data_IF_058035354895
#
_entry.id   IF_058035354895
#
_cell.length_a   1.000
_cell.length_b   1.000
_cell.length_c   1.000
_cell.angle_alpha   90.00
_cell.angle_beta   90.00
_cell.angle_gamma   90.00
#
_symmetry.space_group_name_H-M   'P 1'
#
loop_
_entity.id
_entity.type
_entity.pdbx_description
1 polymer ?
#
# COMPACT_ATOMS: atom_id res chain seq x y z
N UNK A 1 -57.91 40.29 -11.44
CA UNK A 1 -57.21 39.91 -10.70
C UNK A 1 -55.72 39.86 -10.81
N UNK A 2 -55.67 40.47 -10.17
CA UNK A 2 -54.05 40.64 -9.54
C UNK A 2 -53.88 41.47 -8.47
N UNK A 3 -53.59 40.75 -7.19
CA UNK A 3 -52.35 41.16 -6.35
C UNK A 3 -52.14 40.13 -5.68
N UNK A 4 -50.83 39.05 -5.20
CA UNK A 4 -50.39 38.17 -4.52
C UNK A 4 -48.80 38.37 -4.86
N UNK A 5 -48.00 39.16 -6.21
CA UNK A 5 -46.71 38.92 -6.15
C UNK A 5 -45.69 39.84 -5.44
N UNK A 6 -46.44 40.99 -5.74
CA UNK A 6 -46.11 42.06 -5.26
C UNK A 6 -45.86 42.52 -3.23
N UNK A 7 -47.23 41.63 -2.46
CA UNK A 7 -47.05 41.70 -1.24
C UNK A 7 -45.61 40.71 -0.76
N UNK A 8 -45.50 39.80 -1.32
CA UNK A 8 -44.28 38.59 -0.74
C UNK A 8 -43.38 39.13 -0.66
N UNK A 9 -42.77 40.16 -1.82
CA UNK A 9 -41.81 40.42 -2.41
C UNK A 9 -41.55 41.83 -0.94
N UNK A 10 -42.28 42.50 -1.08
CA UNK A 10 -42.31 43.77 0.36
C UNK A 10 -42.39 42.99 1.37
N UNK A 11 -42.91 42.07 2.00
CA UNK A 11 -42.83 41.37 3.04
C UNK A 11 -41.18 40.70 3.31
N UNK A 12 -40.58 40.26 2.14
CA UNK A 12 -39.23 39.62 2.48
C UNK A 12 -38.24 40.97 2.32
N UNK A 13 -38.25 41.82 1.96
CA UNK A 13 -37.69 43.03 1.33
C UNK A 13 -37.64 43.67 3.20
N UNK A 14 -38.31 43.54 3.57
CA UNK A 14 -38.63 44.18 4.94
C UNK A 14 -38.24 43.91 6.09
N UNK A 15 -38.54 42.54 6.10
CA UNK A 15 -37.39 41.56 7.08
C UNK A 15 -36.09 41.31 6.76
N UNK A 16 -35.75 41.39 5.45
CA UNK A 16 -34.33 41.87 5.39
C UNK A 16 -33.67 42.89 5.86
N UNK A 17 -34.26 44.16 5.24
CA UNK A 17 -34.09 45.34 5.78
C UNK A 17 -34.14 45.47 7.60
N UNK A 18 -34.88 44.81 8.35
CA UNK A 18 -35.20 44.69 9.45
C UNK A 18 -33.87 44.04 10.25
N UNK A 19 -33.48 42.72 9.68
CA UNK A 19 -32.62 41.97 10.31
C UNK A 19 -31.14 42.62 9.88
N UNK A 20 -30.71 43.28 8.77
CA UNK A 20 -29.62 44.29 8.95
C UNK A 20 -29.40 45.79 9.38
N UNK A 21 -30.76 45.89 9.98
CA UNK A 21 -30.57 47.24 10.41
C UNK A 21 -30.61 46.85 12.32
N UNK A 22 -30.20 45.79 12.77
CA UNK A 22 -30.45 45.46 13.79
C UNK A 22 -28.90 44.06 14.15
N UNK A 23 -28.38 43.76 12.97
CA UNK A 23 -27.41 42.93 12.87
C UNK A 23 -26.00 44.11 13.38
N UNK A 24 -25.39 44.21 14.75
CA UNK A 24 -24.58 44.50 15.12
C UNK A 24 -22.86 44.17 13.94
N UNK A 25 -22.55 44.96 13.45
CA UNK A 25 -21.92 45.07 12.25
C UNK A 25 -20.21 43.93 12.55
N UNK A 26 -20.01 44.76 13.89
CA UNK A 26 -18.83 44.13 14.87
C UNK A 26 -18.51 42.34 14.75
N UNK A 27 -20.12 42.20 15.49
CA UNK A 27 -20.52 40.46 15.05
C UNK A 27 -20.45 39.91 13.94
N UNK A 28 -21.17 40.56 12.87
CA UNK A 28 -21.50 39.80 11.71
C UNK A 28 -20.11 39.77 10.76
N UNK A 29 -18.95 40.82 11.26
CA UNK A 29 -17.66 40.88 10.51
C UNK A 29 -16.61 39.31 11.17
N UNK A 30 -16.52 39.59 12.28
CA UNK A 30 -16.35 38.25 13.11
C UNK A 30 -16.94 36.84 13.36
N UNK A 31 -18.19 36.73 12.57
CA UNK A 31 -18.61 35.54 11.87
C UNK A 31 -18.71 35.31 10.66
N UNK A 32 -18.14 36.30 9.99
CA UNK A 32 -17.66 36.19 8.58
C UNK A 32 -16.25 36.01 8.15
N UNK A 33 -15.46 36.54 8.95
CA UNK A 33 -14.34 36.18 9.09
C UNK A 33 -13.94 34.59 9.55
N UNK A 34 -14.54 34.06 11.11
CA UNK A 34 -14.82 32.73 11.46
C UNK A 34 -15.15 31.59 10.56
N UNK A 35 -16.14 31.67 9.54
CA UNK A 35 -16.31 30.95 8.65
C UNK A 35 -15.48 30.62 7.47
N UNK A 36 -14.51 32.01 6.96
CA UNK A 36 -13.96 32.00 5.96
C UNK A 36 -12.20 30.84 6.53
N UNK A 37 -12.42 31.30 7.91
CA UNK A 37 -10.97 30.75 8.52
C UNK A 37 -11.32 28.98 8.69
N UNK A 38 -12.83 29.00 9.11
CA UNK A 38 -13.32 27.21 9.25
C UNK A 38 -13.21 26.64 7.38
N UNK A 39 -13.65 27.73 6.84
CA UNK A 39 -13.62 27.20 5.23
C UNK A 39 -12.21 26.86 4.51
N UNK A 40 -11.06 27.66 4.85
CA UNK A 40 -10.03 27.77 4.59
C UNK A 40 -9.08 25.98 5.38
N UNK A 41 -9.14 26.05 6.90
CA UNK A 41 -9.15 24.78 7.33
C UNK A 41 -9.76 23.57 6.65
N UNK A 42 -10.77 23.66 6.42
CA UNK A 42 -11.54 22.49 5.66
C UNK A 42 -10.98 22.45 4.10
N UNK A 43 -10.37 23.12 3.53
CA UNK A 43 -10.05 23.36 2.27
C UNK A 43 -8.50 22.90 2.07
N UNK A 44 -7.78 23.14 3.41
CA UNK A 44 -6.47 22.66 3.33
C UNK A 44 -6.66 21.28 3.66
N UNK A 45 -7.35 21.12 4.77
CA UNK A 45 -7.51 19.45 4.93
C UNK A 45 -8.08 18.76 4.16
N UNK A 46 -8.49 19.28 3.63
CA UNK A 46 -8.92 18.55 1.97
C UNK A 46 -8.15 18.11 1.10
N UNK A 47 -7.46 19.09 0.69
CA UNK A 47 -5.63 19.21 -0.35
C UNK A 47 -4.89 18.34 0.51
N UNK A 48 -4.58 18.43 1.95
CA UNK A 48 -3.65 17.60 2.49
C UNK A 48 -3.98 15.87 2.36
N UNK A 49 -5.79 15.84 2.70
CA UNK A 49 -5.86 14.23 2.45
C UNK A 49 -5.93 13.89 1.68
N UNK A 50 -6.42 14.89 0.31
CA UNK A 50 -6.16 14.59 -0.95
C UNK A 50 -4.83 13.73 -1.26
N UNK A 51 -4.06 14.53 -1.18
CA UNK A 51 -2.25 14.42 -0.89
C UNK A 51 -1.96 12.98 -0.66
N UNK A 52 -2.60 13.06 0.83
CA UNK A 52 -2.17 11.64 1.59
C UNK A 52 -2.37 10.55 0.73
N UNK A 53 -3.71 10.55 0.25
CA UNK A 53 -4.67 9.53 -0.64
C UNK A 53 -3.45 9.05 -1.63
N UNK A 54 -3.47 10.30 -2.60
CA UNK A 54 -2.71 10.02 -3.78
C UNK A 54 -0.92 9.21 -3.34
N UNK A 55 -0.64 9.63 -2.53
CA UNK A 55 1.20 9.30 -1.95
C UNK A 55 0.57 7.93 -1.40
N UNK A 56 -0.26 7.29 -0.51
CA UNK A 56 -0.41 5.86 -0.23
C UNK A 56 -0.60 4.80 -1.53
N UNK A 57 -1.83 5.34 -2.82
CA UNK A 57 -1.58 4.70 -3.69
C UNK A 57 -0.63 4.69 -3.99
N UNK A 58 0.04 5.63 -5.03
CA UNK A 58 1.39 5.57 -5.33
C UNK A 58 2.49 4.62 -4.57
N UNK A 59 2.43 4.62 -3.55
CA UNK A 59 3.27 3.22 -2.38
C UNK A 59 2.67 2.12 -2.83
N UNK A 60 1.18 1.84 -2.70
CA UNK A 60 1.02 0.77 -2.86
C UNK A 60 0.87 -0.20 -4.42
N UNK A 61 1.07 0.82 -5.55
CA UNK A 61 1.56 0.12 -6.56
C UNK A 61 3.04 0.10 -6.92
N UNK A 62 4.15 0.90 -6.47
CA UNK A 62 5.31 0.79 -6.22
C UNK A 62 5.50 -0.51 -6.02
N UNK A 63 4.90 -0.80 -4.19
CA UNK A 63 5.32 -2.09 -3.19
C UNK A 63 4.67 -3.18 -4.52
N UNK A 64 3.50 -3.14 -5.17
CA UNK A 64 2.57 -4.34 -5.94
C UNK A 64 3.94 -4.95 -7.06
N UNK A 65 4.54 -3.84 -7.32
CA UNK A 65 5.42 -4.01 -9.01
C UNK A 65 6.37 -4.65 -8.58
N UNK A 66 7.37 -4.24 -6.82
CA UNK A 66 7.95 -4.86 -6.62
C UNK A 66 7.72 -6.39 -6.08
N UNK A 67 6.94 -6.72 -5.78
CA UNK A 67 6.31 -8.07 -5.16
C UNK A 67 6.03 -8.74 -6.01
N UNK A 68 5.06 -8.71 -7.28
CA UNK A 68 4.81 -8.96 -8.13
C UNK A 68 6.42 -9.47 -9.14
N UNK A 69 7.52 -8.82 -9.07
CA UNK A 69 8.45 -8.83 -9.39
C UNK A 69 9.36 -10.44 -8.59
N UNK A 70 9.33 -10.02 -7.76
CA UNK A 70 9.75 -11.15 -6.27
C UNK A 70 8.84 -12.51 -6.89
N UNK A 71 7.02 -12.25 -6.71
CA UNK A 71 6.76 -13.25 -7.24
C UNK A 71 7.11 -14.27 -8.49
N UNK A 72 7.12 -13.57 -9.39
CA UNK A 72 8.10 -14.17 -10.48
C UNK A 72 9.61 -15.07 -10.67
N UNK A 73 9.94 -14.23 -9.41
CA UNK A 73 11.27 -14.70 -9.16
C UNK A 73 11.38 -16.44 -8.19
N UNK A 74 9.78 -16.06 -7.49
CA UNK A 74 9.58 -17.41 -6.63
C UNK A 74 8.95 -18.28 -7.78
N UNK A 75 8.52 -17.84 -8.63
CA UNK A 75 7.62 -18.90 -9.17
C UNK A 75 8.39 -19.92 -10.33
N UNK A 76 9.64 -19.21 -10.60
CA UNK A 76 10.37 -19.57 -11.46
C UNK A 76 11.48 -20.73 -10.72
N UNK A 77 11.36 -20.99 -9.37
CA UNK A 77 12.10 -21.98 -8.58
C UNK A 77 13.42 -21.61 -8.72
N UNK A 78 14.24 -20.50 -9.08
CA UNK A 78 15.56 -19.89 -9.51
C UNK A 78 15.79 -20.86 -10.88
N UNK A 79 15.12 -21.48 -11.30
CA UNK A 79 15.30 -22.21 -12.98
C UNK A 79 15.90 -21.26 -14.20
N UNK A 80 16.82 -21.00 -14.12
CA UNK A 80 17.60 -20.12 -15.28
C UNK A 80 17.06 -20.23 -16.56
N UNK A 81 16.47 -21.90 -16.85
CA UNK A 81 15.84 -22.39 -17.87
C UNK A 81 14.37 -21.89 -18.80
N UNK A 82 14.10 -20.91 -17.54
CA UNK A 82 12.53 -20.06 -18.16
C UNK A 82 12.88 -18.83 -18.27
N UNK A 83 12.63 -18.35 -19.88
CA UNK A 83 12.37 -17.21 -20.19
C UNK A 83 11.31 -16.58 -19.27
N UNK A 84 12.05 -15.40 -18.89
CA UNK A 84 10.86 -14.77 -17.88
C UNK A 84 9.34 -14.18 -18.91
N UNK A 85 8.59 -14.98 -19.25
CA UNK A 85 7.71 -14.59 -20.55
C UNK A 85 6.25 -15.02 -20.10
N UNK A 86 6.53 -16.49 -19.80
CA UNK A 86 5.21 -17.55 -20.38
C UNK A 86 5.18 -17.71 -18.81
N UNK A 87 4.39 -17.38 -18.43
CA UNK A 87 2.90 -17.60 -16.93
C UNK A 87 2.88 -19.02 -16.85
N UNK A 88 3.57 -20.15 -16.60
CA UNK A 88 3.31 -21.28 -16.00
C UNK A 88 4.24 -21.93 -14.85
N UNK A 89 3.95 -21.85 -14.19
CA UNK A 89 4.32 -23.11 -12.75
C UNK A 89 5.22 -23.13 -11.92
N UNK A 90 4.24 -23.22 -10.64
CA UNK A 90 5.05 -23.15 -9.67
C UNK A 90 6.52 -24.63 -9.53
N UNK A 91 7.04 -24.51 -10.18
CA UNK A 91 7.89 -25.76 -10.03
C UNK A 91 8.31 -25.90 -8.64
N UNK A 92 7.53 -27.05 -8.05
CA UNK A 92 8.11 -27.55 -6.55
C UNK A 92 9.62 -27.53 -6.73
N UNK A 93 10.17 -27.25 -5.98
CA UNK A 93 11.53 -27.18 -5.04
C UNK A 93 12.08 -28.60 -5.37
N UNK A 94 12.90 -29.00 -6.19
CA UNK A 94 13.43 -30.84 -6.30
C UNK A 94 13.42 -31.24 -5.10
N UNK A 95 13.63 -32.57 -5.31
CA UNK A 95 13.35 -33.38 -3.84
C UNK A 95 14.88 -33.35 -3.36
N UNK A 96 15.49 -33.51 -4.31
CA UNK A 96 17.19 -33.85 -4.58
C UNK A 96 17.68 -32.45 -3.30
N UNK A 97 18.27 -31.91 -2.07
CA UNK A 97 18.47 -30.86 -1.14
C UNK A 97 19.46 -30.25 -1.75
N UNK A 98 20.47 -30.57 -2.42
CA UNK A 98 21.77 -30.09 -3.03
C UNK A 98 21.31 -29.07 -4.45
N UNK A 99 20.13 -29.67 -5.38
CA UNK A 99 19.25 -28.85 -6.49
C UNK A 99 18.34 -27.74 -5.35
N UNK A 100 17.84 -28.06 -4.77
CA UNK A 100 17.10 -26.96 -4.24
C UNK A 100 17.83 -25.86 -3.61
N UNK A 101 18.98 -26.37 -2.23
CA UNK A 101 19.79 -25.19 -2.09
C UNK A 101 20.21 -24.59 -3.20
N UNK A 102 20.49 -24.61 -4.44
CA UNK A 102 20.97 -24.08 -5.44
C UNK A 102 20.01 -23.13 -6.21
N UNK A 103 19.18 -23.63 -6.48
CA UNK A 103 17.85 -23.15 -6.72
C UNK A 103 17.09 -21.97 -5.96
N UNK A 104 17.23 -22.35 -4.53
CA UNK A 104 16.95 -21.61 -3.61
C UNK A 104 17.47 -20.19 -3.50
N UNK A 105 19.07 -20.16 -3.73
CA UNK A 105 20.26 -19.50 -3.88
C UNK A 105 20.18 -18.53 -4.77
N UNK A 106 19.75 -19.40 -6.42
CA UNK A 106 19.24 -18.40 -7.40
C UNK A 106 18.55 -17.14 -7.03
N UNK A 107 17.23 -18.13 -6.99
CA UNK A 107 15.49 -17.46 -6.69
C UNK A 107 16.25 -16.03 -5.66
N UNK A 108 16.70 -16.07 -4.47
CA UNK A 108 17.01 -15.51 -3.68
C UNK A 108 17.88 -14.20 -4.32
N UNK A 109 18.90 -14.37 -4.96
CA UNK A 109 19.88 -13.48 -5.57
C UNK A 109 18.68 -12.41 -6.72
N UNK A 110 17.78 -12.88 -7.10
CA UNK A 110 16.52 -11.66 -7.94
C UNK A 110 15.63 -11.51 -6.97
N UNK A 111 15.38 -11.87 -5.69
CA UNK A 111 15.11 -10.84 -4.97
C UNK A 111 15.25 -9.63 -4.32
N UNK A 112 13.96 -8.57 -4.32
CA UNK A 112 14.73 -7.36 -4.32
C UNK A 112 13.95 -7.11 -2.88
N UNK A 113 14.07 -5.76 -2.00
CA UNK A 113 13.93 -5.17 -0.78
C UNK A 113 13.98 -3.45 -0.92
N UNK A 114 14.47 -3.10 -2.29
CA UNK A 114 14.78 -1.89 -1.79
C UNK A 114 13.92 -0.91 -1.96
N UNK A 115 12.91 -1.33 -2.60
CA UNK A 115 11.51 0.02 -2.58
C UNK A 115 10.73 -0.03 -0.93
N UNK A 116 10.79 -1.65 -0.52
CA UNK A 116 10.62 -1.85 0.68
C UNK A 116 11.42 -0.88 1.39
N UNK A 117 12.55 -0.82 1.86
CA UNK A 117 13.26 -0.18 2.46
C UNK A 117 13.28 1.37 2.51
N UNK A 118 13.04 1.99 1.18
CA UNK A 118 12.61 3.15 0.42
C UNK A 118 11.39 3.73 1.00
N UNK A 119 10.38 2.86 1.52
CA UNK A 119 9.03 3.38 1.67
C UNK A 119 8.74 3.50 3.16
N UNK A 120 9.40 2.82 4.31
CA UNK A 120 9.34 2.73 5.56
C UNK A 120 8.70 3.65 6.48
N UNK A 121 9.69 5.06 5.69
CA UNK A 121 9.21 6.05 7.02
C UNK A 121 7.18 6.26 6.52
N UNK A 122 7.09 6.12 5.14
CA UNK A 122 5.95 6.33 4.66
C UNK A 122 5.11 5.20 5.31
N UNK A 123 5.24 4.05 5.47
CA UNK A 123 4.55 2.58 5.83
C UNK A 123 3.21 3.25 6.88
N UNK A 124 4.08 4.14 7.87
CA UNK A 124 2.63 4.58 8.73
C UNK A 124 1.29 4.91 8.43
N UNK A 125 1.72 5.37 7.21
CA UNK A 125 0.49 5.91 6.24
C UNK A 125 -0.88 4.85 6.07
N UNK A 126 -0.34 3.51 5.99
CA UNK A 126 -0.90 2.37 5.54
C UNK A 126 -1.84 2.15 6.79
N UNK A 127 -3.09 1.42 6.94
CA UNK A 127 -3.60 0.64 7.71
C UNK A 127 -2.54 -0.34 8.65
N UNK A 128 -2.66 -0.19 9.36
CA UNK A 128 -1.90 -1.90 10.30
C UNK A 128 -1.76 -2.84 10.07
N UNK A 129 -3.13 -3.28 9.48
CA UNK A 129 -3.01 -5.25 9.20
C UNK A 129 -2.27 -5.54 8.04
N UNK A 130 -2.39 -3.99 6.45
CA UNK A 130 -1.36 -4.20 5.99
C UNK A 130 -0.05 -3.83 5.82
N UNK A 131 0.34 -2.87 7.16
CA UNK A 131 2.23 -2.96 7.23
C UNK A 131 2.10 -4.27 7.82
N UNK A 132 1.49 -4.73 8.90
CA UNK A 132 2.15 -6.20 9.18
C UNK A 132 2.21 -7.08 8.54
N UNK A 133 1.51 -7.07 7.50
CA UNK A 133 1.45 -8.03 5.86
C UNK A 133 2.59 -7.64 5.13
N UNK A 134 3.08 -6.52 5.12
CA UNK A 134 4.40 -6.22 4.39
C UNK A 134 5.15 -6.59 5.17
N UNK A 135 5.57 -6.12 6.34
CA UNK A 135 6.69 -6.25 7.22
C UNK A 135 7.06 -7.92 7.49
N UNK A 136 5.81 -8.55 7.21
CA UNK A 136 6.34 -10.16 8.16
C UNK A 136 6.65 -10.49 6.54
N UNK A 137 6.31 -10.44 5.42
CA UNK A 137 6.94 -10.70 4.01
C UNK A 137 8.43 -10.47 3.46
N UNK A 138 8.54 -8.86 4.06
CA UNK A 138 9.99 -8.40 3.87
C UNK A 138 10.65 -9.22 4.98
N UNK A 139 10.53 -9.72 6.06
CA UNK A 139 10.91 -10.29 6.97
C UNK A 139 10.80 -11.81 6.76
N UNK A 140 10.12 -12.38 6.25
CA UNK A 140 10.83 -13.71 5.69
C UNK A 140 11.41 -14.17 4.89
N UNK A 141 11.43 -12.80 3.49
CA UNK A 141 12.69 -12.56 2.50
C UNK A 141 13.93 -12.74 3.51
N UNK A 142 14.11 -11.50 3.91
CA UNK A 142 15.46 -11.65 5.10
C UNK A 142 15.77 -13.20 5.47
N UNK A 143 14.90 -13.83 6.39
CA UNK A 143 15.22 -14.64 7.00
C UNK A 143 15.53 -15.92 5.98
N UNK A 144 14.77 -16.08 4.36
CA UNK A 144 15.15 -17.03 3.67
C UNK A 144 16.28 -16.77 2.52
N UNK A 145 17.16 -15.16 2.81
CA UNK A 145 18.17 -14.77 2.30
C UNK A 145 19.57 -15.26 3.23
N UNK A 146 18.79 -15.19 4.50
CA UNK A 146 20.15 -15.25 5.15
C UNK A 146 20.48 -17.22 5.67
N UNK A 147 19.13 -17.69 5.35
CA UNK A 147 19.35 -19.79 5.41
C UNK A 147 20.09 -19.93 4.28
N UNK A 148 19.54 -19.35 2.79
CA UNK A 148 19.81 -19.70 1.70
C UNK A 148 21.84 -19.28 1.77
N UNK A 149 21.94 -18.78 2.12
CA UNK A 149 23.37 -17.84 2.74
C UNK A 149 24.23 -19.06 3.27
N UNK A 150 23.75 -18.92 4.61
CA UNK A 150 24.07 -19.75 5.51
C UNK A 150 24.34 -21.54 4.84
N UNK A 151 23.26 -22.18 4.14
CA UNK A 151 23.23 -22.96 3.36
C UNK A 151 24.23 -23.31 2.11
N UNK A 152 24.17 -22.32 1.10
CA UNK A 152 25.04 -22.27 0.38
C UNK A 152 26.71 -22.56 0.36
N UNK A 153 27.58 -22.22 1.87
CA UNK A 153 28.60 -21.68 1.71
C UNK A 153 29.05 -23.14 2.91
N UNK A 154 28.41 -23.95 3.13
CA UNK A 154 28.40 -24.84 4.42
C UNK A 154 28.02 -26.48 3.66
N UNK A 155 29.90 -26.97 2.86
CA UNK A 155 29.96 -28.49 2.28
C UNK A 155 28.91 -29.62 3.33
N UNK A 156 28.82 -29.59 4.33
CA UNK A 156 27.93 -30.92 5.20
C UNK A 156 26.39 -30.31 5.46
N UNK A 157 25.52 -29.77 5.00
CA UNK A 157 24.27 -29.13 5.11
C UNK A 157 23.20 -30.32 6.17
N UNK A 158 22.56 -29.70 7.39
CA UNK A 158 21.70 -30.16 8.25
C UNK A 158 20.63 -30.40 7.41
N UNK A 159 20.09 -31.90 7.43
CA UNK A 159 18.89 -32.13 6.96
C UNK A 159 17.47 -31.25 7.62
N UNK A 160 17.84 -31.25 8.79
CA UNK A 160 16.65 -29.64 9.72
C UNK A 160 16.53 -28.53 9.20
N UNK A 161 18.21 -27.70 8.49
CA UNK A 161 17.89 -27.38 8.11
C UNK A 161 17.63 -26.74 5.99
N UNK A 162 17.39 -28.02 5.60
CA UNK A 162 17.35 -27.96 4.22
C UNK A 162 15.36 -27.63 4.41
N UNK A 163 15.35 -28.41 5.42
CA UNK A 163 13.85 -28.78 5.68
C UNK A 163 12.86 -26.81 5.79
N UNK A 164 13.84 -26.39 6.46
CA UNK A 164 13.36 -25.16 6.77
C UNK A 164 13.81 -24.25 5.85
N UNK A 165 14.47 -24.21 4.83
CA UNK A 165 14.80 -23.65 3.92
C UNK A 165 13.59 -23.94 2.81
N UNK A 166 13.19 -24.90 2.42
CA UNK A 166 11.99 -25.32 1.95
C UNK A 166 10.62 -24.73 2.97
N UNK A 167 10.96 -24.57 3.39
CA UNK A 167 8.98 -24.08 4.80
C UNK A 167 9.55 -22.71 4.47
N UNK A 168 10.56 -22.30 4.77
CA UNK A 168 10.29 -20.40 4.68
C UNK A 168 10.28 -20.11 3.18
N UNK A 169 10.87 -20.66 2.08
CA UNK A 169 10.70 -20.21 0.67
C UNK A 169 8.83 -20.67 0.47
N UNK A 170 8.31 -21.45 0.51
CA UNK A 170 6.90 -21.91 0.62
C UNK A 170 6.26 -20.62 1.61
N UNK A 171 6.59 -20.36 2.90
CA UNK A 171 6.18 -19.33 3.51
C UNK A 171 6.12 -17.92 2.56
N UNK A 172 7.47 -17.41 2.05
CA UNK A 172 7.78 -16.15 1.76
C UNK A 172 6.37 -16.49 0.62
N UNK A 173 6.53 -17.31 -0.45
CA UNK A 173 5.83 -17.33 -1.81
C UNK A 173 4.11 -17.07 -1.20
N UNK A 174 3.80 -17.53 -0.32
CA UNK A 174 2.38 -17.59 0.02
C UNK A 174 1.73 -15.95 0.66
N UNK A 175 3.03 -15.48 1.46
CA UNK A 175 2.87 -14.11 2.39
C UNK A 175 2.98 -13.09 0.96
N UNK A 176 3.89 -13.24 0.30
CA UNK A 176 4.05 -12.55 -0.75
C UNK A 176 2.77 -12.51 -2.27
N UNK A 177 1.96 -13.60 -2.39
CA UNK A 177 1.07 -13.66 -3.28
C UNK A 177 0.09 -12.96 -2.82
N UNK A 178 -0.39 -13.49 -1.14
CA UNK A 178 -1.48 -12.79 -0.04
C UNK A 178 -1.51 -11.28 -0.01
N UNK A 179 -0.61 -11.12 -0.44
CA UNK A 179 0.17 -9.52 -0.08
C UNK A 179 -0.35 -8.69 -1.47
N UNK A 180 0.12 -9.33 -2.40
CA UNK A 180 -0.20 -8.75 -3.93
C UNK A 180 -1.22 -8.81 -4.47
N UNK A 181 -2.06 -10.01 -3.90
CA UNK A 181 -3.55 -9.81 -4.05
C UNK A 181 -4.14 -8.90 -3.40
N UNK A 182 -3.94 -8.47 -1.87
CA UNK A 182 -4.55 -7.36 -1.44
C UNK A 182 -4.47 -5.92 -1.93
N UNK A 183 -2.84 -6.01 -2.13
CA UNK A 183 -2.96 -4.99 -2.78
C UNK A 183 -3.56 -4.04 -4.12
N UNK A 184 -3.57 -5.29 -5.30
CA UNK A 184 -4.18 -5.28 -6.33
C UNK A 184 -5.50 -4.74 -6.04
N UNK A 185 -6.10 -5.42 -5.19
CA UNK A 185 -7.54 -4.80 -5.09
C UNK A 185 -7.43 -3.53 -4.48
N UNK A 186 -6.89 -3.12 -3.68
CA UNK A 186 -6.29 -1.74 -2.85
C UNK A 186 -6.22 -0.78 -4.09
N UNK A 187 -5.45 -0.74 -4.94
CA UNK A 187 -5.11 -0.05 -5.97
C UNK A 187 -6.46 -0.48 -7.71
N UNK A 188 -7.02 -1.36 -7.71
CA UNK A 188 -7.92 -1.54 -8.65
C UNK A 188 -9.60 -0.81 -8.04
N UNK A 189 -9.96 -0.87 -6.77
CA UNK A 189 -10.62 -0.40 -5.75
C UNK A 189 -10.18 0.78 -5.12
N UNK A 190 -9.91 2.22 -5.65
CA UNK A 190 -9.21 3.17 -4.62
C UNK A 190 -10.36 3.82 -3.57
#
# INVERSE_FOLDING_TARGET
MLPRISSFFIYLKTSIRIFFNRLDWQAASVIVAMLLFAGQIGYNAYDKWKESSDDVFKMRVILLSEINNNLLALATGGDESQVLGTYEICIPLPTEDTEAIKRVATAVSYLHDDVYYSQLEKLASLPKKEVDAIVKSYYSLSRLRTLSTQLAYNIKYSPPKVKLLREEYYNLYTLSSSLSQYLSYHTENP
#
